data_IF_995320481770
#
_entry.id   IF_995320481770
#
_cell.length_a   1.000
_cell.length_b   1.000
_cell.length_c   1.000
_cell.angle_alpha   90.00
_cell.angle_beta   90.00
_cell.angle_gamma   90.00
#
_symmetry.space_group_name_H-M   'P 1'
#
loop_
_entity.id
_entity.type
_entity.pdbx_description
1 polymer ?
#
# COMPACT_ATOMS: atom_id res chain seq x y z
N UNK A 1 -20.19 -26.94 5.92
CA UNK A 1 -19.81 -25.94 5.94
C UNK A 1 -19.30 -25.49 7.72
N UNK A 2 -18.42 -25.70 7.79
CA UNK A 2 -17.98 -24.77 9.22
C UNK A 2 -17.72 -23.87 9.34
N UNK A 3 -18.51 -22.64 9.94
CA UNK A 3 -18.13 -21.39 9.82
C UNK A 3 -17.02 -21.38 10.62
N UNK A 4 -15.85 -21.16 10.38
CA UNK A 4 -14.82 -20.98 11.51
C UNK A 4 -15.16 -19.69 11.46
N UNK A 5 -15.36 -19.32 13.09
CA UNK A 5 -15.17 -18.38 14.05
C UNK A 5 -13.43 -17.34 13.32
N UNK A 6 -13.59 -16.76 12.78
CA UNK A 6 -12.33 -15.87 12.56
C UNK A 6 -12.15 -14.99 14.06
N UNK A 7 -11.14 -15.21 13.78
CA UNK A 7 -10.25 -14.49 15.15
C UNK A 7 -10.43 -12.91 14.62
N UNK A 8 -10.38 -12.18 15.92
CA UNK A 8 -10.49 -11.10 16.25
C UNK A 8 -9.88 -10.34 15.54
N UNK A 9 -9.73 -9.11 14.35
CA UNK A 9 -8.92 -8.57 13.17
C UNK A 9 -8.59 -9.40 11.67
N UNK A 10 -9.15 -11.03 11.78
CA UNK A 10 -8.91 -11.45 11.04
C UNK A 10 -9.59 -11.21 9.36
N UNK A 11 -10.91 -10.40 9.53
CA UNK A 11 -11.81 -9.51 8.69
C UNK A 11 -11.17 -8.58 8.10
N UNK A 12 -10.62 -7.96 9.07
CA UNK A 12 -10.11 -6.51 8.68
C UNK A 12 -8.85 -7.00 8.29
N UNK A 13 -7.70 -7.89 8.71
CA UNK A 13 -6.17 -8.14 7.62
C UNK A 13 -6.60 -8.80 6.05
N UNK A 14 -8.09 -10.01 5.89
CA UNK A 14 -8.53 -10.05 4.71
C UNK A 14 -8.84 -8.87 3.74
N UNK A 15 -9.65 -7.89 4.61
CA UNK A 15 -10.22 -6.82 3.60
C UNK A 15 -9.27 -5.60 3.29
N UNK A 16 -7.89 -5.60 4.18
CA UNK A 16 -6.37 -4.87 3.82
C UNK A 16 -5.97 -5.62 2.67
N UNK A 17 -5.78 -6.86 2.68
CA UNK A 17 -5.11 -7.51 1.53
C UNK A 17 -6.01 -7.24 0.44
N UNK A 18 -6.99 -7.11 0.03
CA UNK A 18 -7.88 -6.44 -1.41
C UNK A 18 -7.08 -4.94 -1.90
N UNK A 19 -7.30 -3.93 -0.69
CA UNK A 19 -6.74 -2.45 -0.46
C UNK A 19 -5.56 -3.18 -1.33
N UNK A 20 -4.55 -3.56 -0.70
CA UNK A 20 -3.32 -3.66 -1.21
C UNK A 20 -3.09 -4.03 -2.15
N UNK A 21 -3.77 -4.57 -3.13
CA UNK A 21 -3.41 -5.31 -4.35
C UNK A 21 -3.56 -4.20 -5.15
N UNK A 22 -5.19 -3.73 -5.01
CA UNK A 22 -5.55 -2.42 -5.85
C UNK A 22 -4.66 -1.45 -5.99
N UNK A 23 -4.13 -0.89 -4.40
CA UNK A 23 -2.96 0.08 -4.10
C UNK A 23 -1.76 -0.26 -5.15
N UNK A 24 -1.24 -1.30 -4.80
CA UNK A 24 -0.24 -2.12 -5.73
C UNK A 24 -0.50 -1.89 -7.28
N UNK A 25 -1.16 -2.19 -8.10
CA UNK A 25 -1.90 -2.20 -9.03
C UNK A 25 -1.52 -0.72 -9.60
N UNK A 26 -2.11 0.44 -8.66
CA UNK A 26 -2.35 1.77 -8.98
C UNK A 26 -1.14 2.29 -8.89
N UNK A 27 -0.14 1.91 -8.04
CA UNK A 27 1.16 2.62 -7.77
C UNK A 27 1.66 2.06 -9.04
N UNK A 28 1.77 1.07 -10.10
CA UNK A 28 2.35 0.19 -11.30
C UNK A 28 2.07 1.03 -12.12
N UNK A 29 0.83 1.29 -12.43
CA UNK A 29 0.25 2.24 -13.23
C UNK A 29 0.68 3.69 -13.49
N UNK A 30 0.85 4.31 -11.92
CA UNK A 30 1.20 5.51 -12.04
C UNK A 30 2.77 5.82 -12.17
N UNK A 31 3.68 4.62 -11.88
CA UNK A 31 5.27 4.38 -12.33
C UNK A 31 5.13 4.32 -14.05
N UNK A 32 4.57 3.27 -14.30
CA UNK A 32 4.59 3.50 -16.02
C UNK A 32 4.35 4.76 -16.81
N UNK A 33 3.15 5.42 -16.18
CA UNK A 33 2.97 6.85 -16.87
C UNK A 33 3.88 7.76 -16.64
N UNK A 34 4.70 7.61 -15.10
CA UNK A 34 5.28 8.85 -14.72
C UNK A 34 6.59 8.77 -14.22
N UNK A 35 7.27 7.61 -15.02
CA UNK A 35 8.63 7.27 -14.59
C UNK A 35 9.76 8.00 -14.44
N UNK A 36 9.79 8.48 -15.98
CA UNK A 36 11.16 10.02 -16.02
C UNK A 36 11.23 10.27 -14.92
N UNK A 37 9.59 11.16 -14.25
CA UNK A 37 9.20 12.45 -13.37
C UNK A 37 9.57 11.73 -12.17
N UNK A 38 9.35 10.75 -11.89
CA UNK A 38 9.19 9.68 -10.28
C UNK A 38 11.39 9.43 -10.62
N UNK A 39 11.73 8.71 -11.21
CA UNK A 39 12.97 9.05 -11.27
C UNK A 39 13.91 10.40 -10.92
N UNK A 40 13.72 11.31 -11.84
CA UNK A 40 14.44 12.52 -11.68
C UNK A 40 14.15 13.58 -10.30
N UNK A 41 13.04 12.52 -9.11
CA UNK A 41 12.51 13.42 -8.01
C UNK A 41 13.23 12.25 -7.43
N UNK A 42 13.92 11.23 -7.67
CA UNK A 42 15.15 10.17 -6.51
C UNK A 42 13.70 9.08 -5.93
N UNK A 43 12.06 8.90 -6.36
CA UNK A 43 11.31 8.39 -5.68
C UNK A 43 11.44 6.82 -6.25
N UNK A 44 11.87 6.55 -7.31
CA UNK A 44 11.70 5.30 -8.25
C UNK A 44 12.66 4.46 -8.04
N UNK A 45 13.93 4.41 -7.02
CA UNK A 45 14.62 3.51 -6.07
C UNK A 45 13.95 3.20 -5.01
N UNK A 46 13.98 3.69 -4.20
CA UNK A 46 13.06 3.66 -2.69
C UNK A 46 11.23 3.01 -3.32
N UNK A 47 10.66 3.25 -4.21
CA UNK A 47 9.18 2.90 -4.39
C UNK A 47 9.62 1.57 -5.05
N UNK A 48 10.63 1.08 -5.93
CA UNK A 48 10.80 0.13 -6.80
C UNK A 48 11.32 -1.08 -5.48
N UNK A 49 12.30 -0.76 -4.88
CA UNK A 49 13.03 -1.42 -3.89
C UNK A 49 11.64 -2.21 -2.65
N UNK A 50 10.58 -1.28 -2.26
CA UNK A 50 9.39 -1.46 -1.43
C UNK A 50 8.07 -2.39 -2.18
N UNK A 51 7.87 -1.75 -3.42
CA UNK A 51 7.08 -2.60 -4.10
C UNK A 51 7.18 -4.43 -4.53
N UNK A 52 8.69 -4.68 -4.94
CA UNK A 52 9.12 -5.94 -4.64
C UNK A 52 9.36 -6.41 -3.48
N UNK A 53 9.76 -6.07 -2.36
CA UNK A 53 9.82 -6.39 -0.90
C UNK A 53 8.34 -6.91 -0.83
N UNK A 54 6.98 -5.98 -1.18
CA UNK A 54 5.78 -6.09 -0.63
C UNK A 54 4.89 -6.96 -1.75
N UNK A 55 5.53 -7.23 -2.86
CA UNK A 55 4.90 -8.22 -3.93
C UNK A 55 5.77 -9.73 -3.13
N UNK A 56 6.42 -10.08 -2.93
CA UNK A 56 6.92 -11.04 -2.55
C UNK A 56 5.76 -11.64 -1.08
N UNK A 57 5.87 -10.75 -0.48
CA UNK A 57 4.92 -11.31 1.04
C UNK A 57 3.63 -10.60 0.59
N UNK A 58 3.07 -10.17 -0.32
CA UNK A 58 1.77 -10.03 -0.88
C UNK A 58 0.55 -10.75 0.08
N UNK A 59 0.56 -12.25 0.09
CA UNK A 59 0.08 -13.26 1.26
C UNK A 59 0.38 -13.13 2.39
N UNK A 60 0.88 -12.60 2.96
CA UNK A 60 1.72 -12.53 4.17
C UNK A 60 1.11 -11.64 4.91
N UNK A 61 -0.09 -10.84 5.20
CA UNK A 61 -0.15 -9.17 5.16
C UNK A 61 -0.07 -8.81 6.67
N UNK A 62 0.51 -9.64 7.91
CA UNK A 62 0.84 -9.05 8.85
C UNK A 62 2.28 -8.50 8.76
N UNK A 63 3.04 -9.33 8.11
CA UNK A 63 4.95 -8.99 7.99
C UNK A 63 4.84 -7.81 7.00
N UNK A 64 3.74 -7.69 5.97
CA UNK A 64 3.54 -6.60 4.77
C UNK A 64 3.54 -4.85 6.19
N UNK A 65 2.05 -5.13 6.81
CA UNK A 65 1.70 -4.50 7.32
C UNK A 65 2.89 -3.87 8.04
N UNK A 66 3.98 -4.55 9.29
CA UNK A 66 4.45 -4.77 10.55
C UNK A 66 5.67 -4.05 9.70
N UNK A 67 6.36 -4.69 8.82
CA UNK A 67 7.84 -4.07 7.79
C UNK A 67 8.03 -3.35 7.27
N UNK A 68 6.71 -3.18 6.18
CA UNK A 68 6.95 -2.12 5.23
C UNK A 68 6.00 -1.39 4.62
N UNK A 69 5.11 -1.12 5.60
CA UNK A 69 3.63 -0.45 5.52
C UNK A 69 4.42 1.08 5.81
N UNK A 70 4.33 1.34 6.48
CA UNK A 70 5.05 2.75 7.21
C UNK A 70 5.71 3.39 5.83
N UNK A 71 7.11 2.39 5.43
CA UNK A 71 8.27 2.77 4.44
C UNK A 71 7.08 3.32 3.08
N UNK A 72 6.32 2.45 2.99
CA UNK A 72 5.78 2.98 1.26
C UNK A 72 4.48 3.93 1.66
N UNK A 73 3.78 4.07 2.78
CA UNK A 73 3.15 5.54 3.20
C UNK A 73 4.28 6.36 3.19
N UNK A 74 5.38 6.79 3.60
CA UNK A 74 6.06 7.82 3.99
C UNK A 74 6.56 7.82 2.03
N UNK A 75 6.52 7.30 1.33
CA UNK A 75 6.82 7.07 -0.23
C UNK A 75 5.64 7.92 -0.95
N UNK A 76 4.80 7.10 -0.74
CA UNK A 76 3.33 7.65 -1.04
C UNK A 76 2.72 9.21 -0.93
N UNK A 77 3.05 9.41 0.77
CA UNK A 77 3.31 10.68 0.42
C UNK A 77 4.02 12.28 0.54
N UNK A 78 5.38 11.46 0.30
CA UNK A 78 6.09 12.07 -1.10
C UNK A 78 6.01 12.32 -2.78
N UNK A 79 5.22 11.34 -2.74
CA UNK A 79 4.56 11.66 -4.34
C UNK A 79 3.42 12.54 -4.22
N UNK A 80 2.71 12.05 -3.36
CA UNK A 80 1.67 13.67 -3.31
C UNK A 80 2.22 15.04 -3.15
N UNK A 81 3.27 15.11 -2.66
CA UNK A 81 3.54 16.63 -2.93
C UNK A 81 4.29 16.95 -4.44
N UNK A 82 3.84 15.98 -5.09
CA UNK A 82 4.29 16.49 -6.59
C UNK A 82 2.88 16.80 -7.50
N UNK A 83 3.08 17.83 -7.93
CA UNK A 83 1.99 18.96 -8.56
C UNK A 83 1.78 17.84 -10.09
N UNK A 84 2.23 17.40 -10.77
CA UNK A 84 2.32 17.15 -11.83
C UNK A 84 1.95 15.26 -11.84
N UNK A 85 1.42 14.91 -10.55
CA UNK A 85 0.67 13.63 -10.36
C UNK A 85 -0.51 13.59 -9.32
N UNK A 86 -0.64 14.46 -9.01
CA UNK A 86 -1.76 14.52 -7.79
C UNK A 86 -3.20 13.99 -8.39
N UNK A 87 -3.57 14.83 -10.04
CA UNK A 87 -4.67 13.95 -10.30
C UNK A 87 -4.71 12.06 -10.22
N UNK A 88 -3.60 11.95 -10.81
CA UNK A 88 -3.11 10.34 -10.49
C UNK A 88 -3.19 9.46 -9.36
N UNK A 89 -3.16 10.59 -8.29
CA UNK A 89 -2.64 10.19 -6.92
C UNK A 89 -4.10 9.68 -6.31
N UNK A 90 -5.75 10.17 -6.75
CA UNK A 90 -6.79 9.96 -6.12
C UNK A 90 -6.64 8.51 -5.20
N UNK A 91 -6.83 7.69 -6.22
CA UNK A 91 -7.06 5.95 -6.23
C UNK A 91 -6.16 5.71 -5.13
N UNK A 92 -4.74 5.90 -4.88
CA UNK A 92 -3.68 5.59 -4.52
C UNK A 92 -4.08 6.32 -2.68
N UNK A 93 -4.50 7.37 -2.71
CA UNK A 93 -4.88 7.80 -1.69
C UNK A 93 -5.83 7.18 -0.49
N UNK A 94 -7.05 7.03 -2.06
CA UNK A 94 -8.58 6.56 -0.75
C UNK A 94 -7.70 4.80 -0.95
N UNK A 95 -7.29 4.28 -1.23
CA UNK A 95 -6.68 2.71 -0.78
C UNK A 95 -5.82 3.12 0.54
N UNK A 96 -4.70 4.34 0.75
CA UNK A 96 -4.04 4.18 1.88
C UNK A 96 -4.85 4.57 2.89
N UNK A 97 -5.97 5.11 2.84
CA UNK A 97 -7.29 5.78 3.86
C UNK A 97 -7.89 4.63 4.52
N UNK A 98 -8.01 3.24 3.58
CA UNK A 98 -8.80 2.23 3.86
C UNK A 98 -8.18 1.73 4.42
N UNK A 99 -6.62 1.60 3.90
CA UNK A 99 -5.98 0.65 4.67
C UNK A 99 -5.40 0.90 6.20
N UNK A 100 -5.35 1.83 6.69
CA UNK A 100 -5.33 3.09 7.99
C UNK A 100 -6.24 2.90 8.77
N UNK A 101 -7.77 3.26 8.23
CA UNK A 101 -8.71 2.40 8.68
C UNK A 101 -8.64 1.01 9.59
N UNK A 102 -9.06 0.18 8.55
CA UNK A 102 -8.63 -1.28 8.92
C UNK A 102 -8.13 -1.51 9.44
N UNK A 103 -6.31 -1.22 9.81
CA UNK A 103 -5.42 -1.74 10.53
C UNK A 103 -5.74 -0.64 11.70
N UNK A 104 -6.51 0.22 12.04
CA UNK A 104 -6.74 0.21 13.54
C UNK A 104 -8.10 0.09 14.11
N UNK A 105 -8.93 -1.08 13.40
CA UNK A 105 -9.69 -1.78 13.69
C UNK A 105 -9.21 -3.15 14.16
N UNK A 106 -7.91 -3.49 13.02
CA UNK A 106 -7.47 -5.14 13.29
C UNK A 106 -7.03 -5.57 14.65
N UNK A 107 -6.54 -4.29 15.35
CA UNK A 107 -5.88 -4.73 16.75
C UNK A 107 -4.20 -4.92 16.39
N UNK A 108 -3.71 -5.10 15.55
CA UNK A 108 -2.64 -5.21 14.75
C UNK A 108 -1.50 -4.02 15.59
N UNK A 109 -0.56 -4.63 16.34
CA UNK A 109 0.47 -4.07 17.02
C UNK A 109 1.88 -3.39 15.58
N UNK A 110 1.63 -2.39 15.20
CA UNK A 110 2.85 -1.75 14.18
C UNK A 110 4.40 -1.77 15.06
#
# INVERSE_FOLDING_TARGET
MSEELMKPGEKELEEIRGYLFDLLDNLNNLIEKNEKLLTSRGIMPRLGVLLGMITMQRYQIDLVMKYYWRQLEEVIGSMGQIPEIQNDMKDIIQDVEKIKELLSLSGLKL
#
